data_IF_682549874642
#
_entry.id   IF_682549874642
#
_cell.length_a   1.000
_cell.length_b   1.000
_cell.length_c   1.000
_cell.angle_alpha   90.00
_cell.angle_beta   90.00
_cell.angle_gamma   90.00
#
_symmetry.space_group_name_H-M   'P 1'
#
loop_
_entity.id
_entity.type
_entity.pdbx_description
1 polymer ?
#
# COMPACT_ATOMS: atom_id res chain seq x y z
N UNK A 1 5.68 -2.21 -16.91
CA UNK A 1 6.26 -3.40 -15.42
C UNK A 1 6.07 -2.66 -14.08
N UNK A 2 5.46 -2.89 -13.08
CA UNK A 2 5.27 -2.48 -12.17
C UNK A 2 6.25 -2.43 -10.85
N UNK A 3 7.49 -3.17 -10.88
CA UNK A 3 8.40 -3.77 -10.15
C UNK A 3 9.36 -4.52 -10.67
N UNK A 4 10.79 -3.89 -10.50
CA UNK A 4 11.70 -4.21 -11.19
C UNK A 4 12.86 -4.43 -10.03
N UNK A 5 13.73 -5.59 -10.05
CA UNK A 5 15.31 -5.33 -8.85
C UNK A 5 15.67 -4.52 -9.42
N UNK A 6 15.81 -3.02 -8.90
CA UNK A 6 17.11 -2.32 -9.14
C UNK A 6 18.31 -2.41 -8.19
N UNK A 7 18.85 -3.29 -7.37
CA UNK A 7 19.76 -3.63 -6.88
C UNK A 7 19.83 -2.41 -5.96
N UNK A 8 19.29 -1.57 -5.23
CA UNK A 8 18.98 -0.70 -4.62
C UNK A 8 17.87 -0.85 -3.31
N UNK A 9 18.30 -0.33 -1.90
CA UNK A 9 17.10 -0.18 -0.78
C UNK A 9 15.54 0.36 -1.71
N UNK A 10 14.47 -0.72 -1.35
CA UNK A 10 13.25 -0.12 -1.68
C UNK A 10 12.13 0.43 -0.73
N UNK A 11 12.51 -0.16 0.71
CA UNK A 11 11.44 0.33 1.76
C UNK A 11 12.63 0.39 2.73
N UNK A 12 11.84 1.90 3.54
CA UNK A 12 12.81 2.01 4.91
C UNK A 12 11.37 2.18 6.17
N UNK A 13 11.58 1.92 7.14
CA UNK A 13 11.04 2.10 8.48
C UNK A 13 11.77 2.13 9.37
N UNK A 14 12.09 2.93 10.34
CA UNK A 14 12.63 3.32 11.03
C UNK A 14 14.87 2.52 10.37
N UNK A 15 14.83 1.83 11.55
CA UNK A 15 16.17 1.85 10.95
C UNK A 15 16.67 0.19 10.18
N UNK A 16 15.41 -0.35 10.04
CA UNK A 16 15.07 -1.65 9.03
C UNK A 16 15.05 -1.13 7.19
N UNK A 17 15.76 -1.98 6.89
CA UNK A 17 16.30 -1.46 5.44
C UNK A 17 15.72 -2.58 4.05
N UNK A 18 14.86 -2.50 3.67
CA UNK A 18 14.29 -3.66 2.55
C UNK A 18 15.27 -3.52 1.06
N UNK A 19 16.07 -4.09 0.51
CA UNK A 19 16.18 -3.73 -0.69
C UNK A 19 15.09 -4.39 -1.86
N UNK A 20 15.11 -4.17 -3.20
CA UNK A 20 14.24 -4.54 -4.15
C UNK A 20 14.06 -6.16 -4.32
N UNK A 21 15.28 -6.87 -4.33
CA UNK A 21 15.54 -8.10 -4.30
C UNK A 21 14.78 -8.71 -3.24
N UNK A 22 15.17 -8.60 -2.29
CA UNK A 22 14.47 -8.99 -0.37
C UNK A 22 12.94 -8.56 -0.94
N UNK A 23 12.40 -7.09 -0.99
CA UNK A 23 10.87 -6.72 -1.70
C UNK A 23 9.98 -8.12 -2.79
N UNK A 24 10.99 -8.25 -3.84
CA UNK A 24 9.92 -9.08 -4.89
C UNK A 24 10.19 -10.94 -4.10
N UNK A 25 11.44 -10.84 -3.53
CA UNK A 25 11.03 -12.86 -2.46
C UNK A 25 10.16 -12.53 -1.80
N UNK A 26 10.14 -11.45 -0.85
CA UNK A 26 8.69 -11.49 -0.66
C UNK A 26 7.30 -11.32 -0.78
N UNK A 27 7.22 -10.48 -1.41
CA UNK A 27 6.47 -10.84 -2.95
C UNK A 27 5.97 -11.94 -3.31
N UNK A 28 6.72 -13.02 -4.00
CA UNK A 28 6.88 -14.06 -4.50
C UNK A 28 6.10 -14.99 -3.02
N UNK A 29 7.03 -14.68 -2.48
CA UNK A 29 6.67 -15.51 -1.49
C UNK A 29 5.23 -15.63 -0.59
N UNK A 30 4.20 -14.19 -0.66
CA UNK A 30 3.29 -13.87 0.07
C UNK A 30 2.29 -14.54 -1.20
N UNK A 31 2.51 -14.50 -2.41
CA UNK A 31 2.07 -14.87 -3.40
C UNK A 31 2.12 -16.37 -3.74
N UNK A 32 2.68 -17.29 -2.73
CA UNK A 32 2.29 -18.67 -2.51
C UNK A 32 0.72 -19.21 -1.86
N UNK A 33 1.05 -17.96 -0.59
CA UNK A 33 -0.44 -18.20 0.21
C UNK A 33 -1.60 -17.91 -0.49
N UNK A 34 -1.57 -17.20 -1.36
CA UNK A 34 -2.66 -17.31 -2.59
C UNK A 34 -2.89 -18.60 -3.16
N UNK A 35 -3.84 -18.63 -3.46
CA UNK A 35 -4.85 -19.94 -4.30
C UNK A 35 -4.19 -19.72 -5.94
N UNK A 36 -4.63 -20.85 -6.31
CA UNK A 36 -3.31 -20.69 -7.67
C UNK A 36 -4.53 -20.77 -8.77
N UNK A 37 -6.27 -21.68 -8.65
CA UNK A 37 -7.05 -21.35 -9.52
C UNK A 37 -8.03 -20.57 -9.16
N UNK A 38 -8.98 -19.93 -9.46
CA UNK A 38 -9.95 -18.97 -9.32
C UNK A 38 -10.09 -17.81 -8.35
N UNK A 39 -8.98 -17.41 -8.31
CA UNK A 39 -8.55 -16.28 -7.30
C UNK A 39 -8.51 -15.15 -8.40
N UNK A 40 -10.04 -13.74 -7.99
CA UNK A 40 -10.60 -13.00 -8.45
C UNK A 40 -9.77 -12.08 -7.86
N UNK A 41 -10.03 -11.51 -6.91
CA UNK A 41 -9.85 -10.83 -5.78
C UNK A 41 -9.44 -10.83 -4.64
N UNK A 42 -8.74 -9.80 -3.81
CA UNK A 42 -8.39 -9.83 -2.73
C UNK A 42 -8.37 -8.74 -1.57
N UNK A 43 -8.80 -9.14 -0.85
CA UNK A 43 -9.19 -7.45 0.19
C UNK A 43 -7.75 -7.81 0.76
N UNK A 44 -7.21 -6.22 1.74
CA UNK A 44 -6.30 -6.07 2.43
C UNK A 44 -6.88 -4.91 3.55
N UNK A 45 -6.77 -5.26 4.53
CA UNK A 45 -7.28 -4.43 5.92
C UNK A 45 -6.07 -4.44 6.93
N UNK A 46 -5.20 -3.71 6.75
CA UNK A 46 -4.72 -3.48 7.40
C UNK A 46 -3.60 -2.04 7.28
N UNK A 47 -2.91 -1.35 8.23
CA UNK A 47 -2.22 -0.18 8.30
C UNK A 47 -1.30 -0.37 7.87
N UNK A 48 -0.70 0.88 7.06
CA UNK A 48 0.80 0.93 6.27
C UNK A 48 1.59 -0.12 7.10
N UNK A 49 2.39 -0.97 6.49
CA UNK A 49 3.63 -1.62 6.62
C UNK A 49 4.18 -2.41 5.56
N UNK A 50 5.08 -3.11 5.88
CA UNK A 50 5.66 -3.74 4.67
C UNK A 50 5.29 -4.65 3.95
N UNK A 51 4.72 -5.59 4.75
CA UNK A 51 3.76 -6.78 4.36
C UNK A 51 2.37 -6.69 3.97
N UNK A 52 2.31 -4.97 4.20
CA UNK A 52 1.12 -4.64 3.13
C UNK A 52 1.48 -4.67 1.74
N UNK A 53 2.57 -4.15 1.51
CA UNK A 53 3.32 -3.98 0.06
C UNK A 53 3.32 -5.09 -0.29
N UNK A 54 4.11 -6.21 0.47
CA UNK A 54 3.83 -7.81 -0.19
C UNK A 54 2.61 -8.34 -0.70
N UNK A 55 1.91 -8.19 0.12
CA UNK A 55 0.37 -8.38 0.26
C UNK A 55 0.29 -7.52 -1.11
N UNK A 56 0.10 -6.45 -1.55
CA UNK A 56 -0.57 -5.76 -2.48
C UNK A 56 -0.15 -6.39 -3.93
N UNK A 57 1.21 -6.69 -3.71
CA UNK A 57 1.92 -7.05 -5.17
C UNK A 57 1.85 -8.35 -5.45
N UNK A 58 1.84 -9.02 -4.60
CA UNK A 58 1.27 -10.88 -4.40
C UNK A 58 0.12 -11.09 -5.34
N UNK A 59 -0.99 -9.77 -4.78
CA UNK A 59 -2.34 -10.32 -5.51
C UNK A 59 -1.83 -10.07 -7.15
N UNK A 60 -1.40 -8.58 -7.51
CA UNK A 60 -0.90 -8.27 -8.92
C UNK A 60 0.13 -9.49 -9.62
N UNK A 61 0.76 -10.15 -9.01
CA UNK A 61 1.79 -11.22 -9.39
C UNK A 61 0.45 -12.76 -9.40
N UNK A 62 -0.22 -12.66 -8.82
CA UNK A 62 -1.15 -13.71 -9.14
C UNK A 62 -2.15 -12.99 -10.08
N UNK A 63 -2.34 -12.12 -11.20
CA UNK A 63 -3.22 -11.33 -12.00
C UNK A 63 -4.36 -11.08 -11.19
N UNK A 64 -4.65 -11.45 -9.72
CA UNK A 64 -6.02 -11.12 -8.96
C UNK A 64 -5.71 -8.91 -8.88
N UNK A 65 -7.35 -9.13 -8.41
CA UNK A 65 -7.67 -7.34 -8.29
C UNK A 65 -7.24 -7.19 -6.75
N UNK A 66 -6.67 -6.57 -6.42
CA UNK A 66 -6.34 -5.92 -5.10
C UNK A 66 -7.67 -5.19 -5.08
N UNK A 67 -8.30 -5.13 -3.53
CA UNK A 67 -9.44 -4.42 -2.61
C UNK A 67 -8.48 -4.11 -1.38
N UNK A 68 -7.93 -2.49 -1.38
CA UNK A 68 -7.28 -2.26 0.01
C UNK A 68 -8.87 -1.64 0.69
N UNK A 69 -8.87 -1.57 1.82
CA UNK A 69 -10.16 -1.27 3.17
C UNK A 69 -9.33 -0.61 3.86
N UNK A 70 -9.70 0.30 4.27
CA UNK A 70 -9.61 1.29 5.42
C UNK A 70 -9.53 0.79 6.60
N UNK A 71 -8.71 0.65 7.19
CA UNK A 71 -8.24 0.14 8.33
C UNK A 71 -8.77 0.87 9.72
N UNK A 72 -9.14 1.68 9.42
CA UNK A 72 -10.40 2.68 10.62
C UNK A 72 -11.83 2.13 9.98
N UNK A 73 -12.06 1.87 9.05
CA UNK A 73 -13.48 1.57 8.71
C UNK A 73 -14.45 0.96 10.30
N UNK A 74 -15.45 0.57 9.86
CA UNK A 74 -16.50 -0.30 11.22
C UNK A 74 -16.25 -1.67 10.11
N UNK A 75 -16.82 -2.71 11.31
CA UNK A 75 -17.70 -3.90 11.26
C UNK A 75 -18.49 -4.05 9.83
N UNK A 76 -19.47 -3.23 9.55
CA UNK A 76 -20.84 -2.87 9.37
C UNK A 76 -20.02 -2.14 7.27
N UNK A 77 -19.40 -1.51 7.56
CA UNK A 77 -18.25 -0.96 6.23
C UNK A 77 -17.25 -2.21 5.85
N UNK A 78 -17.17 -2.71 6.70
CA UNK A 78 -15.91 -3.90 6.07
C UNK A 78 -16.79 -5.02 5.64
N UNK A 79 -17.84 -5.12 5.94
CA UNK A 79 -18.82 -6.45 5.21
C UNK A 79 -19.89 -5.91 4.53
N UNK A 80 -19.91 -4.62 4.38
CA UNK A 80 -20.50 -4.08 2.72
C UNK A 80 -19.39 -4.48 2.02
N UNK A 81 -18.62 -4.10 1.78
CA UNK A 81 -17.53 -3.77 1.10
C UNK A 81 -17.24 -5.78 0.81
N UNK A 82 -16.92 -6.42 1.69
CA UNK A 82 -16.47 -8.02 1.35
C UNK A 82 -18.03 -8.43 1.00
N UNK A 83 -19.11 -8.12 1.33
CA UNK A 83 -20.74 -8.93 0.45
C UNK A 83 -20.90 -8.12 -0.73
N UNK A 84 -20.56 -7.16 -1.81
CA UNK A 84 -20.25 -6.36 -2.88
C UNK A 84 -19.47 -6.79 -3.82
N UNK A 85 -17.91 -7.09 -3.24
CA UNK A 85 -16.85 -7.06 -3.95
C UNK A 85 -16.65 -8.87 -3.93
N UNK A 86 -16.82 -9.62 -3.03
CA UNK A 86 -16.59 -10.75 -2.94
C UNK A 86 -15.37 -11.48 -3.26
N UNK A 87 -14.19 -11.07 -2.24
CA UNK A 87 -12.93 -11.40 -2.47
C UNK A 87 -12.99 -12.93 -2.26
N UNK A 88 -11.67 -13.40 -2.59
CA UNK A 88 -11.84 -15.05 -2.20
C UNK A 88 -11.04 -15.13 -1.07
N UNK A 89 -9.84 -14.02 -0.68
CA UNK A 89 -8.78 -14.08 0.05
C UNK A 89 -8.59 -12.55 1.55
N UNK A 90 -8.79 -12.54 2.61
CA UNK A 90 -8.47 -11.12 3.22
C UNK A 90 -7.12 -11.41 3.81
N UNK A 91 -6.54 -10.25 3.62
CA UNK A 91 -4.93 -10.13 4.62
C UNK A 91 -5.61 -8.98 5.77
N UNK A 92 -5.27 -9.52 6.52
CA UNK A 92 -5.52 -8.79 7.70
C UNK A 92 -4.47 -8.30 8.91
N UNK A 93 -4.40 -7.43 9.79
CA UNK A 93 -3.48 -7.21 11.08
C UNK A 93 -4.26 -8.00 12.38
N UNK A 94 -2.99 -8.01 13.43
CA UNK A 94 -3.78 -7.71 14.82
C UNK A 94 -4.71 -6.73 15.20
N UNK A 95 -3.62 -5.67 14.33
CA UNK A 95 -4.48 -4.51 14.71
C UNK A 95 -6.17 -4.12 14.11
N UNK A 96 -6.51 -4.79 13.31
CA UNK A 96 -7.58 -5.07 12.55
C UNK A 96 -8.66 -6.39 12.88
N UNK A 97 -7.72 -6.83 13.64
CA UNK A 97 -8.40 -8.71 13.61
C UNK A 97 -10.02 -8.80 14.16
N UNK A 98 -9.94 -7.88 15.11
CA UNK A 98 -11.25 -8.08 16.28
C UNK A 98 -12.52 -7.84 14.84
N UNK A 99 -12.18 -6.20 14.53
CA UNK A 99 -13.07 -5.73 13.39
C UNK A 99 -13.27 -6.36 11.99
N UNK A 100 -12.51 -7.19 11.44
CA UNK A 100 -12.49 -8.35 10.37
C UNK A 100 -13.16 -9.30 10.79
N UNK A 101 -12.85 -10.14 11.98
CA UNK A 101 -13.90 -11.18 12.14
C UNK A 101 -14.99 -10.90 12.64
N UNK A 102 -15.88 -9.30 12.92
CA UNK A 102 -16.72 -9.71 13.51
C UNK A 102 -17.76 -9.26 11.52
N UNK A 103 -16.47 -8.73 11.13
CA UNK A 103 -17.39 -8.22 9.56
C UNK A 103 -17.75 -9.50 8.45
N UNK A 104 -16.93 -10.86 8.48
CA UNK A 104 -16.91 -11.88 8.15
C UNK A 104 -17.54 -12.44 8.68
N UNK A 105 -18.26 -12.57 10.06
CA UNK A 105 -19.08 -13.56 10.83
C UNK A 105 -21.24 -13.05 9.74
N UNK A 106 -21.01 -11.76 9.64
CA UNK A 106 -22.42 -11.03 8.57
C UNK A 106 -22.14 -11.42 7.10
N UNK A 107 -21.09 -12.25 6.66
CA UNK A 107 -20.78 -12.46 5.02
C UNK A 107 -21.89 -13.61 4.82
N UNK A 108 -22.30 -13.85 3.91
CA UNK A 108 -23.20 -15.02 3.36
C UNK A 108 -22.25 -15.75 2.26
N UNK A 109 -20.63 -15.57 2.39
CA UNK A 109 -20.47 -16.70 1.34
C UNK A 109 -18.81 -17.11 2.31
N UNK A 110 -18.34 -17.61 1.59
CA UNK A 110 -16.84 -17.96 2.48
C UNK A 110 -15.65 -17.24 1.63
N UNK A 111 -14.77 -16.86 2.44
CA UNK A 111 -13.29 -16.23 2.66
C UNK A 111 -12.02 -16.86 3.34
N UNK A 112 -10.95 -16.59 2.84
CA UNK A 112 -9.89 -17.58 3.41
C UNK A 112 -8.75 -15.85 4.32
N UNK A 113 -8.80 -16.42 5.24
CA UNK A 113 -8.29 -15.40 6.07
C UNK A 113 -6.92 -16.01 6.44
N UNK A 114 -5.82 -14.14 5.82
CA UNK A 114 -4.73 -14.67 6.44
C UNK A 114 -4.17 -13.40 7.14
N UNK A 115 -3.55 -13.74 8.40
CA UNK A 115 -3.29 -12.84 9.29
C UNK A 115 -1.58 -12.43 8.80
N UNK A 116 -1.46 -11.30 8.80
CA UNK A 116 -0.03 -10.53 8.39
C UNK A 116 1.10 -10.95 9.35
N UNK A 117 0.46 -10.31 10.43
CA UNK A 117 1.65 -10.93 12.04
C UNK A 117 1.40 -12.10 12.03
N UNK A 118 1.15 -13.20 11.47
CA UNK A 118 1.37 -14.71 12.08
C UNK A 118 2.00 -15.06 10.90
N UNK A 119 2.64 -14.61 9.16
CA UNK A 119 2.83 -15.49 8.48
C UNK A 119 4.57 -15.50 8.96
N UNK A 120 4.48 -16.77 8.78
CA UNK A 120 6.06 -17.63 8.59
C UNK A 120 6.61 -18.25 7.76
N UNK A 121 7.06 -17.28 6.29
CA UNK A 121 7.45 -18.42 5.10
C UNK A 121 8.81 -17.75 4.90
N UNK A 122 9.16 -18.66 4.50
CA UNK A 122 10.80 -18.68 4.06
C UNK A 122 11.17 -18.25 3.16
N UNK A 123 11.80 -17.37 3.04
CA UNK A 123 11.80 -16.09 1.58
C UNK A 123 12.00 -17.16 0.33
N UNK A 124 11.49 -16.91 -0.07
CA UNK A 124 11.49 -17.38 -1.50
C UNK A 124 12.73 -16.89 -2.48
N UNK A 125 14.00 -17.53 -2.89
CA UNK A 125 15.05 -16.91 -3.90
C UNK A 125 14.88 -17.44 -5.40
N UNK A 126 13.54 -16.93 -5.73
CA UNK A 126 12.94 -17.55 -7.38
C UNK A 126 13.18 -16.10 -7.98
N UNK A 127 13.87 -16.04 -8.90
CA UNK A 127 13.72 -14.98 -9.80
C UNK A 127 12.23 -14.94 -10.85
N UNK A 128 11.38 -14.37 -9.30
CA UNK A 128 9.95 -13.87 -10.02
C UNK A 128 9.97 -12.66 -11.06
N UNK A 129 9.06 -13.12 -12.07
CA UNK A 129 8.83 -12.07 -12.94
C UNK A 129 7.35 -11.94 -12.90
N UNK A 130 6.91 -10.56 -12.39
CA UNK A 130 5.33 -10.27 -12.64
C UNK A 130 4.88 -10.72 -13.89
N UNK A 131 3.89 -11.45 -14.22
CA UNK A 131 3.36 -11.51 -15.91
C UNK A 131 3.18 -10.26 -16.30
N UNK A 132 2.76 -10.48 -17.62
CA UNK A 132 1.91 -9.75 -18.46
C UNK A 132 0.26 -9.52 -18.15
N UNK A 133 0.23 -8.10 -17.28
CA UNK A 133 -1.05 -7.96 -17.17
C UNK A 133 -1.69 -7.40 -18.60
N UNK A 134 -3.23 -7.74 -18.92
CA UNK A 134 -3.84 -7.34 -19.67
C UNK A 134 -4.51 -5.49 -19.50
N UNK A 135 -3.99 -4.76 -20.10
CA UNK A 135 -4.12 -3.35 -19.55
C UNK A 135 -5.89 -3.11 -19.71
N UNK A 136 -6.48 -3.82 -20.22
CA UNK A 136 -8.02 -3.65 -19.99
C UNK A 136 -8.53 -4.56 -18.83
N UNK A 137 -7.97 -4.84 -17.83
CA UNK A 137 -8.37 -5.72 -16.55
C UNK A 137 -8.35 -4.64 -15.65
N UNK A 138 -9.48 -5.54 -14.34
CA UNK A 138 -8.95 -4.37 -13.54
C UNK A 138 -7.91 -4.43 -12.43
N UNK A 139 -7.04 -3.80 -12.19
CA UNK A 139 -5.98 -4.21 -11.05
C UNK A 139 -6.17 -3.48 -9.91
N UNK A 140 -6.90 -2.90 -9.58
CA UNK A 140 -7.24 -2.61 -7.99
C UNK A 140 -8.83 -1.70 -8.00
N UNK A 141 -9.50 -2.25 -6.58
CA UNK A 141 -11.30 -1.49 -6.84
C UNK A 141 -10.91 -0.64 -5.42
N UNK A 142 -11.04 0.40 -5.51
CA UNK A 142 -10.74 1.52 -4.06
C UNK A 142 -12.23 1.73 -3.86
N UNK A 143 -12.67 1.61 -2.53
CA UNK A 143 -13.97 2.20 -1.56
C UNK A 143 -13.72 3.29 -1.50
N UNK A 144 -15.21 4.44 -1.79
CA UNK A 144 -15.06 5.78 -1.35
C UNK A 144 -16.50 5.87 -0.90
N UNK A 145 -16.63 6.71 0.16
CA UNK A 145 -18.09 7.46 0.73
C UNK A 145 -18.98 7.62 0.03
N UNK A 146 -19.75 7.09 -0.90
CA UNK A 146 -20.44 7.42 -1.90
C UNK A 146 -21.68 8.13 -1.39
N UNK A 147 -21.39 9.62 -2.20
CA UNK A 147 -23.02 10.89 -1.72
C UNK A 147 -24.53 10.11 -1.27
N UNK A 148 -24.56 8.82 -1.61
CA UNK A 148 -25.30 8.06 -0.97
C UNK A 148 -25.48 7.29 0.58
N UNK A 149 -24.40 7.38 1.34
CA UNK A 149 -24.29 6.58 2.07
C UNK A 149 -24.01 5.54 2.12
N UNK A 150 -24.07 4.69 1.12
CA UNK A 150 -23.42 2.97 1.04
C UNK A 150 -21.74 3.77 0.20
N UNK A 151 -21.06 2.96 0.88
CA UNK A 151 -19.43 3.04 0.18
C UNK A 151 -19.62 2.26 -1.58
N UNK A 152 -19.04 3.26 -2.33
CA UNK A 152 -18.93 2.44 -3.85
C UNK A 152 -17.95 2.01 -4.40
N UNK A 153 -17.36 0.79 -5.30
CA UNK A 153 -16.24 0.35 -5.39
C UNK A 153 -15.54 0.99 -6.88
N UNK A 154 -14.75 1.92 -6.65
CA UNK A 154 -14.40 2.62 -8.08
C UNK A 154 -13.29 1.43 -8.50
N UNK A 155 -13.24 0.80 -9.70
CA UNK A 155 -12.94 0.01 -10.82
C UNK A 155 -11.63 0.48 -11.50
N UNK A 156 -10.20 0.28 -11.18
CA UNK A 156 -8.96 0.92 -12.17
C UNK A 156 -8.30 -0.08 -12.81
N UNK A 157 -8.34 -0.05 -13.96
CA UNK A 157 -7.58 -1.45 -14.66
C UNK A 157 -6.21 -1.17 -15.04
N UNK A 158 -5.26 -1.68 -15.44
CA UNK A 158 -3.75 -1.48 -15.21
C UNK A 158 -3.75 -0.54 -16.41
N UNK A 159 -4.24 0.15 -17.45
CA UNK A 159 -3.92 1.23 -18.17
C UNK A 159 -3.88 2.45 -17.58
N UNK A 160 -5.45 2.66 -16.78
CA UNK A 160 -5.62 3.60 -16.04
C UNK A 160 -3.85 3.79 -14.93
N UNK A 161 -3.61 2.76 -14.48
CA UNK A 161 -2.95 2.67 -13.22
C UNK A 161 -1.18 3.43 -14.32
N UNK A 162 -0.74 2.85 -15.39
CA UNK A 162 0.32 2.73 -16.21
C UNK A 162 0.34 4.31 -16.78
N UNK A 163 -0.80 4.64 -17.27
CA UNK A 163 -0.89 6.27 -18.34
C UNK A 163 -0.57 7.12 -17.05
N UNK A 164 -0.76 6.65 -15.96
CA UNK A 164 -0.94 7.70 -14.39
C UNK A 164 1.03 7.97 -14.31
N UNK A 165 1.08 6.53 -14.79
CA UNK A 165 3.05 6.42 -14.09
C UNK A 165 3.54 7.17 -15.33
N UNK A 166 3.15 6.60 -16.23
CA UNK A 166 3.74 7.61 -17.66
C UNK A 166 3.92 9.14 -17.60
N UNK A 167 2.62 9.55 -17.33
CA UNK A 167 2.40 10.98 -17.17
C UNK A 167 3.55 11.77 -16.26
N UNK A 168 3.61 11.27 -15.29
CA UNK A 168 4.74 11.92 -13.92
C UNK A 168 6.09 11.32 -13.97
N UNK A 169 6.41 10.44 -14.66
CA UNK A 169 7.74 9.63 -15.07
C UNK A 169 8.22 10.64 -16.29
N UNK A 170 7.39 10.40 -16.90
CA UNK A 170 8.01 10.47 -18.36
C UNK A 170 7.87 12.10 -18.74
N UNK A 171 6.25 12.83 -18.76
CA UNK A 171 5.89 13.84 -19.57
C UNK A 171 6.07 14.96 -19.14
N UNK A 172 6.23 14.68 -16.98
CA UNK A 172 6.18 15.93 -16.87
C UNK A 172 7.82 15.65 -15.66
N UNK A 173 8.08 14.15 -15.81
CA UNK A 173 9.69 13.71 -15.07
C UNK A 173 9.90 14.03 -13.37
N UNK A 174 8.30 14.21 -12.82
CA UNK A 174 8.43 14.40 -11.34
C UNK A 174 9.43 13.55 -10.43
N UNK A 175 8.77 11.95 -10.53
CA UNK A 175 9.58 10.74 -10.14
C UNK A 175 11.14 10.11 -10.63
N UNK A 176 11.75 10.19 -10.23
CA UNK A 176 13.03 9.39 -10.53
C UNK A 176 13.73 8.34 -9.45
N UNK A 177 14.49 7.91 -10.30
CA UNK A 177 15.12 6.90 -9.41
C UNK A 177 15.69 6.90 -8.14
N UNK A 178 16.45 8.09 -7.88
CA UNK A 178 17.14 8.50 -6.32
C UNK A 178 16.26 9.08 -5.84
N UNK A 179 14.57 9.12 -6.17
CA UNK A 179 13.58 10.20 -5.28
C UNK A 179 13.68 8.95 -3.98
N UNK A 180 13.20 9.87 -2.60
CA UNK A 180 12.52 8.85 -1.31
C UNK A 180 11.43 9.73 -0.70
N UNK A 181 10.31 9.08 -0.88
CA UNK A 181 8.79 9.10 -0.92
C UNK A 181 8.78 8.93 0.30
N UNK A 182 8.13 9.88 0.98
CA UNK A 182 7.52 9.78 2.53
C UNK A 182 6.25 8.69 2.20
N UNK A 183 6.01 7.45 2.44
CA UNK A 183 4.63 7.22 3.10
C UNK A 183 4.10 7.49 4.76
N UNK A 184 2.93 8.62 4.44
CA UNK A 184 2.37 8.52 5.27
C UNK A 184 0.99 8.52 5.60
N UNK A 185 0.47 8.72 4.35
CA UNK A 185 -1.30 8.75 4.47
C UNK A 185 -1.22 7.41 4.05
N UNK A 186 -2.95 6.91 4.27
CA UNK A 186 -2.81 5.43 4.31
C UNK A 186 -3.04 5.16 2.50
N UNK A 187 -2.29 4.11 2.25
CA UNK A 187 -2.38 3.33 1.30
C UNK A 187 -3.74 2.68 0.47
N UNK A 188 -4.74 2.83 1.48
CA UNK A 188 -5.64 2.25 0.83
C UNK A 188 -6.89 3.23 0.16
N UNK A 189 -6.22 4.41 -0.12
CA UNK A 189 -6.59 5.43 -0.92
C UNK A 189 -6.13 5.50 -2.26
N UNK A 190 -6.36 6.48 -3.59
CA UNK A 190 -5.45 5.73 -5.08
C UNK A 190 -4.31 7.14 -5.37
N UNK A 191 -4.85 8.09 -4.67
CA UNK A 191 -3.65 9.33 -4.07
C UNK A 191 -2.07 9.11 -3.66
N UNK A 192 -2.64 8.32 -2.37
CA UNK A 192 -1.09 7.89 -1.42
C UNK A 192 -1.01 6.44 -1.92
N UNK A 193 -1.61 5.47 -2.33
CA UNK A 193 -1.35 4.23 -3.44
C UNK A 193 -0.41 4.63 -4.56
N UNK A 194 -1.33 5.49 -5.65
CA UNK A 194 -0.26 5.61 -6.48
C UNK A 194 0.95 6.51 -6.49
N UNK A 195 0.87 7.60 -5.73
CA UNK A 195 2.02 8.85 -5.64
C UNK A 195 3.23 8.21 -4.42
N UNK A 196 2.86 7.52 -3.00
CA UNK A 196 3.73 7.15 -2.57
C UNK A 196 4.22 5.64 -2.28
N UNK A 197 3.64 4.64 -3.34
CA UNK A 197 4.28 3.60 -3.52
C UNK A 197 4.24 2.97 -4.79
N UNK A 198 3.46 2.72 -5.75
CA UNK A 198 3.68 2.12 -6.87
C UNK A 198 4.05 3.01 -7.88
N UNK A 199 4.45 4.52 -8.18
CA UNK A 199 5.16 5.20 -8.76
C UNK A 199 6.02 5.30 -8.32
N UNK A 200 7.01 5.71 -7.47
CA UNK A 200 7.98 5.71 -6.87
C UNK A 200 8.78 4.14 -7.42
N UNK A 201 7.84 3.26 -6.68
CA UNK A 201 8.74 1.86 -7.00
C UNK A 201 8.97 1.26 -8.27
N UNK A 202 7.97 1.87 -9.06
CA UNK A 202 8.26 1.36 -10.25
C UNK A 202 9.25 2.11 -11.16
N UNK A 203 9.96 2.91 -10.80
CA UNK A 203 11.00 3.67 -11.16
C UNK A 203 12.39 3.78 -10.64
N UNK A 204 12.54 2.46 -9.63
CA UNK A 204 13.28 2.42 -8.72
C UNK A 204 13.59 3.08 -7.23
N UNK A 205 12.32 4.23 -7.14
CA UNK A 205 12.93 5.34 -6.19
C UNK A 205 12.92 4.24 -5.21
N UNK A 206 12.83 4.84 -3.15
CA UNK A 206 13.00 4.14 -2.15
C UNK A 206 11.90 4.82 -1.12
N UNK A 207 10.67 4.08 -1.16
CA UNK A 207 9.81 4.38 -0.31
C UNK A 207 9.89 4.79 1.20
N UNK A 208 9.76 5.63 2.30
CA UNK A 208 10.10 5.91 3.60
C UNK A 208 8.95 5.70 4.37
N UNK A 209 8.40 4.81 5.03
CA UNK A 209 7.20 4.81 5.93
C UNK A 209 7.49 5.77 7.33
N UNK A 210 6.66 6.49 7.67
CA UNK A 210 6.88 7.16 8.94
C UNK A 210 5.95 6.34 9.48
N UNK A 211 6.07 5.85 11.02
CA UNK A 211 5.58 4.95 11.99
C UNK A 211 4.36 5.36 12.68
N UNK A 212 3.93 6.86 12.43
CA UNK A 212 2.51 7.57 12.48
C UNK A 212 2.78 8.84 12.19
N UNK A 213 1.54 9.77 12.42
CA UNK A 213 1.28 11.04 12.11
C UNK A 213 2.23 11.69 13.36
N UNK A 214 2.51 11.93 14.48
CA UNK A 214 3.02 12.24 15.32
C UNK A 214 4.42 12.93 14.51
N UNK A 215 4.10 14.56 15.53
CA UNK A 215 5.21 15.64 14.84
C UNK A 215 6.83 14.95 14.77
N UNK A 216 6.67 14.13 15.99
CA UNK A 216 8.39 13.84 15.87
C UNK A 216 8.60 12.53 15.07
N UNK A 217 7.54 11.88 14.82
CA UNK A 217 7.62 10.29 13.84
C UNK A 217 8.09 11.14 12.12
N UNK A 218 7.14 12.09 12.08
CA UNK A 218 7.21 12.92 10.59
C UNK A 218 8.71 13.70 10.49
N UNK A 219 9.21 14.10 11.63
CA UNK A 219 10.64 15.00 11.53
C UNK A 219 11.42 13.86 11.58
N UNK A 220 11.81 12.19 12.34
CA UNK A 220 12.36 11.57 11.93
C UNK A 220 12.38 11.07 10.89
N UNK A 221 11.16 10.55 10.39
CA UNK A 221 11.28 10.24 8.89
C UNK A 221 11.81 11.06 7.64
N UNK A 222 12.07 12.40 7.92
CA UNK A 222 12.74 13.56 6.75
C UNK A 222 14.38 13.37 7.31
N UNK A 223 14.25 12.95 8.02
CA UNK A 223 16.13 12.77 8.11
C UNK A 223 16.69 11.52 7.55
N UNK A 224 15.68 10.47 6.69
CA UNK A 224 16.28 9.69 6.10
C UNK A 224 16.67 10.58 4.22
N UNK A 225 16.38 11.90 4.27
CA UNK A 225 16.31 12.04 3.33
C UNK A 225 15.45 12.34 1.97
N UNK A 226 14.19 12.55 2.77
CA UNK A 226 13.01 12.91 1.99
C UNK A 226 13.12 13.63 0.81
N UNK A 227 13.08 13.35 -0.30
CA UNK A 227 12.81 13.98 -1.65
C UNK A 227 10.80 14.39 -2.17
N UNK A 228 10.31 13.87 -2.24
CA UNK A 228 9.27 13.92 -2.21
C UNK A 228 8.10 13.38 -1.41
N UNK A 229 7.39 14.70 -0.45
CA UNK A 229 6.31 14.04 0.29
C UNK A 229 4.62 14.51 -0.30
N UNK A 230 3.58 13.60 -0.24
CA UNK A 230 2.49 13.51 -1.00
C UNK A 230 1.51 14.11 0.53
N UNK A 231 0.63 15.04 0.65
CA UNK A 231 0.14 15.29 1.33
C UNK A 231 -1.06 16.13 1.27
N UNK A 232 -1.91 16.15 2.34
CA UNK A 232 -2.76 16.87 2.24
C UNK A 232 -2.93 18.12 3.07
N UNK A 233 -3.22 19.11 2.97
CA UNK A 233 -3.39 20.61 3.76
C UNK A 233 -3.22 20.27 5.26
N UNK A 234 -3.71 19.23 6.12
CA UNK A 234 -3.79 19.21 7.30
C UNK A 234 -2.07 18.83 7.70
N UNK A 235 -1.77 17.72 6.71
CA UNK A 235 0.14 17.04 6.92
C UNK A 235 0.68 18.51 7.08
N UNK A 236 0.79 19.22 5.97
CA UNK A 236 1.56 20.34 5.65
C UNK A 236 1.50 21.16 7.11
N UNK A 237 0.36 21.86 7.95
CA UNK A 237 0.31 22.07 8.79
C UNK A 237 1.11 21.71 10.65
N UNK A 238 0.99 20.21 10.21
CA UNK A 238 1.71 19.38 11.39
C UNK A 238 2.84 19.06 10.98
N UNK A 239 3.38 19.83 9.66
CA UNK A 239 5.08 19.53 9.55
C UNK A 239 5.26 21.17 9.93
N UNK A 240 4.90 22.12 9.78
CA UNK A 240 5.21 23.21 10.01
C UNK A 240 5.11 23.32 11.68
N UNK A 241 3.91 23.38 12.09
CA UNK A 241 4.39 22.69 13.98
C UNK A 241 5.44 22.35 14.39
N UNK A 242 5.23 21.14 14.13
CA UNK A 242 7.15 20.50 14.46
C UNK A 242 8.20 21.13 13.91
N UNK A 243 8.08 21.94 12.84
CA UNK A 243 9.31 22.43 12.85
C UNK A 243 9.47 23.99 13.65
N UNK A 244 8.64 24.56 13.87
CA UNK A 244 8.42 25.56 14.80
C UNK A 244 8.75 25.29 15.78
N UNK A 245 8.08 24.43 16.36
CA UNK A 245 8.41 23.51 18.33
C UNK A 245 9.77 23.34 17.85
N UNK A 246 10.39 22.47 17.06
CA UNK A 246 11.99 22.42 17.01
C UNK A 246 12.72 23.77 17.30
N UNK A 247 12.14 25.17 16.16
CA UNK A 247 12.84 26.04 16.13
C UNK A 247 12.95 26.38 17.67
N UNK A 248 11.63 26.93 18.22
CA UNK A 248 11.32 27.49 19.92
C UNK A 248 12.12 26.89 21.03
N UNK A 249 12.57 25.16 21.02
CA UNK A 249 13.11 24.67 21.38
C UNK A 249 15.03 24.82 21.42
N UNK A 250 15.20 24.79 20.28
CA UNK A 250 16.67 24.94 20.13
C UNK A 250 17.33 26.72 20.64
N UNK A 251 16.60 27.41 20.60
CA UNK A 251 16.81 28.71 21.40
C UNK A 251 17.47 29.63 20.16
N UNK A 252 16.94 29.32 18.73
CA UNK A 252 17.43 29.64 17.53
C UNK A 252 16.24 30.51 16.98
N UNK A 253 15.87 31.92 18.01
CA UNK A 253 14.75 33.63 17.36
C UNK A 253 15.54 34.68 17.24
#
# INVERSE_FOLDING_TARGET
>A
MFLKDYKKTALILKDQKIDYTHLINQVNSFSTLLPNNNLSKVAIFSENRFEWVYAFYSVWMKKAVAVPIDFMSSAEDVSFILNDCKPEVIFYSNGTKEICEKAIAQLNHKIDKINLDEIKIEESKVNATFPEANPNETAVIIYTSGTTGSPKGVMLSYDNLLVNIEAVTTDVNVYKEEDKVMVLLPLHHIFPLMGTMVIPLSVGGTIVFSPSMASEDIMATLQHGITIIIGVPRLYNLIRKGIRDKINKSGIA
#
